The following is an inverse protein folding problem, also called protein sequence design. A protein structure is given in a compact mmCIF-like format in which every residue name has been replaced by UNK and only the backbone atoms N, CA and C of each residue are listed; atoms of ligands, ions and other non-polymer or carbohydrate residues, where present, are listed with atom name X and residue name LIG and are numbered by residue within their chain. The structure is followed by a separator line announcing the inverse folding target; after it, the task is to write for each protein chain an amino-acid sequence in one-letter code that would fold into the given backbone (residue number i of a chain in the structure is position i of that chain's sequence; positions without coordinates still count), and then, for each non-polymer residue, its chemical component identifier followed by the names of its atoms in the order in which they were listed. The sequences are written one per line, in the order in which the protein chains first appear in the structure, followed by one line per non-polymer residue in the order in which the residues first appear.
data_IF_149232631280
#
_entry.id   IF_149232631280
#
_cell.length_a   1.000
_cell.length_b   1.000
_cell.length_c   1.000
_cell.angle_alpha   90.00
_cell.angle_beta   90.00
_cell.angle_gamma   90.00
#
_symmetry.space_group_name_H-M   'P 1'
#
loop_
_entity.id
_entity.type
_entity.pdbx_description
1 polymer ?
#
# COMPACT_ATOMS: atom_id res chain seq x y z
N UNK A 1 61.35 4.50 23.81
CA UNK A 1 59.70 4.40 23.91
C UNK A 1 59.03 5.12 24.91
N UNK A 2 57.99 6.19 24.54
CA UNK A 2 57.34 6.58 25.22
C UNK A 2 56.56 5.84 26.25
N UNK A 3 56.76 5.53 27.16
CA UNK A 3 55.86 5.15 28.37
C UNK A 3 54.09 5.99 28.36
N UNK A 4 53.36 5.66 28.21
CA UNK A 4 51.81 6.26 27.85
C UNK A 4 51.31 6.47 29.37
N UNK A 5 51.75 7.16 30.38
CA UNK A 5 51.13 7.63 31.72
C UNK A 5 49.81 6.96 31.85
N UNK A 6 49.63 5.74 31.78
CA UNK A 6 48.39 5.59 32.33
C UNK A 6 47.47 5.74 33.70
N UNK A 7 47.66 6.87 33.56
CA UNK A 7 46.74 7.62 35.15
C UNK A 7 45.41 7.11 35.26
N UNK A 8 45.03 6.33 35.85
CA UNK A 8 43.96 5.42 36.46
C UNK A 8 43.38 6.40 37.51
N UNK A 9 42.08 6.71 37.22
CA UNK A 9 40.61 6.80 38.25
C UNK A 9 39.94 6.47 38.80
N UNK A 10 39.51 6.02 39.96
CA UNK A 10 38.40 5.50 40.20
C UNK A 10 37.15 6.39 40.32
N UNK A 11 36.00 6.01 40.29
CA UNK A 11 34.68 6.26 40.19
C UNK A 11 33.87 5.43 41.03
N UNK A 12 32.91 6.38 41.76
CA UNK A 12 31.75 5.40 42.20
C UNK A 12 30.76 5.16 41.43
N UNK A 13 29.90 4.03 41.13
CA UNK A 13 29.19 3.74 40.31
C UNK A 13 28.47 2.73 41.38
N UNK A 14 26.65 3.17 40.94
CA UNK A 14 25.59 2.05 41.33
C UNK A 14 26.00 0.40 41.11
N UNK A 15 25.54 -0.27 42.25
CA UNK A 15 25.69 -1.61 41.70
C UNK A 15 24.84 -2.35 40.43
N UNK A 16 23.87 -1.44 40.09
CA UNK A 16 22.63 -1.90 39.22
C UNK A 16 23.52 -1.48 37.99
N UNK A 17 23.99 -0.31 37.93
CA UNK A 17 24.35 0.30 36.53
C UNK A 17 25.81 -0.15 36.44
N UNK A 18 26.79 -0.80 37.22
CA UNK A 18 28.06 -1.60 37.42
C UNK A 18 27.40 -2.94 36.82
N UNK A 19 26.25 -3.32 36.87
CA UNK A 19 26.30 -4.44 36.63
C UNK A 19 25.42 -5.08 35.02
N UNK A 20 24.97 -3.10 34.65
CA UNK A 20 24.52 -3.19 33.41
C UNK A 20 25.79 -3.28 32.16
N UNK A 21 26.96 -2.02 32.59
CA UNK A 21 27.46 -1.79 32.17
C UNK A 21 28.47 -3.13 31.90
N UNK A 22 28.74 -4.62 32.79
CA UNK A 22 29.23 -5.79 32.58
C UNK A 22 28.40 -6.48 31.51
N UNK A 23 26.92 -6.34 31.93
CA UNK A 23 26.27 -6.97 30.58
C UNK A 23 26.70 -6.45 28.99
N UNK A 24 26.41 -5.39 28.75
CA UNK A 24 26.95 -4.69 27.71
C UNK A 24 28.28 -4.71 26.79
N UNK A 25 29.07 -4.81 27.98
CA UNK A 25 30.71 -4.97 27.66
C UNK A 25 30.68 -6.36 27.26
N UNK A 26 30.04 -7.48 27.85
CA UNK A 26 29.92 -8.68 27.14
C UNK A 26 29.20 -9.11 26.34
N UNK A 27 28.36 -8.10 25.79
CA UNK A 27 27.29 -8.40 24.66
C UNK A 27 28.31 -8.31 23.33
N UNK A 28 29.21 -7.18 23.82
CA UNK A 28 30.14 -6.43 22.32
C UNK A 28 31.50 -7.68 22.57
N UNK A 29 31.32 -8.30 23.51
CA UNK A 29 32.87 -9.00 23.71
C UNK A 29 34.07 -8.26 23.62
N UNK A 30 34.55 -7.01 24.00
CA UNK A 30 35.43 -6.04 24.49
C UNK A 30 35.05 -6.17 26.26
N UNK A 31 36.66 -5.65 26.60
CA UNK A 31 36.99 -5.39 28.12
C UNK A 31 35.59 -4.16 28.25
N UNK A 32 35.61 -4.05 29.86
CA UNK A 32 34.43 -3.30 30.13
C UNK A 32 34.99 -1.79 29.93
N UNK A 33 36.71 -1.48 30.56
CA UNK A 33 37.54 -0.43 29.95
C UNK A 33 36.92 0.45 28.97
N UNK A 34 37.66 -0.65 27.43
CA UNK A 34 37.20 -0.58 26.51
C UNK A 34 36.03 0.04 26.04
N UNK A 35 35.13 -1.02 26.37
CA UNK A 35 33.46 -0.50 26.33
C UNK A 35 32.79 1.08 26.57
N UNK A 36 33.92 1.52 27.92
CA UNK A 36 33.47 2.79 28.52
C UNK A 36 33.68 3.68 27.80
N UNK A 37 35.18 3.70 27.59
CA UNK A 37 35.99 4.79 26.70
C UNK A 37 35.93 4.53 25.20
N UNK A 38 35.37 4.13 24.60
CA UNK A 38 34.44 4.13 23.30
C UNK A 38 32.88 4.73 23.68
N UNK A 39 32.24 3.93 24.92
CA UNK A 39 31.45 4.79 24.90
C UNK A 39 31.23 6.06 24.98
N UNK A 40 31.76 6.68 25.87
CA UNK A 40 32.08 7.99 25.64
C UNK A 40 32.75 8.64 24.73
N UNK A 41 33.66 8.10 23.81
CA UNK A 41 34.11 8.91 22.59
C UNK A 41 33.06 9.05 21.81
N UNK A 42 31.79 7.96 21.78
CA UNK A 42 30.27 7.99 21.33
C UNK A 42 29.67 9.01 21.38
N UNK A 43 29.68 9.08 23.31
CA UNK A 43 28.94 10.49 23.52
C UNK A 43 29.51 11.56 22.98
N UNK A 44 30.89 12.03 23.07
CA UNK A 44 31.18 13.12 22.70
C UNK A 44 31.18 14.03 21.17
N UNK A 45 31.48 12.73 20.55
CA UNK A 45 31.23 12.77 18.94
C UNK A 45 29.69 13.19 18.15
N UNK A 46 29.04 12.63 18.61
CA UNK A 46 27.83 12.49 18.47
C UNK A 46 26.42 13.15 19.32
N UNK A 47 27.22 13.72 20.26
CA UNK A 47 26.32 14.91 21.43
C UNK A 47 24.94 14.26 21.39
N UNK A 48 24.36 13.30 21.50
CA UNK A 48 22.81 13.05 21.28
C UNK A 48 22.53 12.58 22.80
N UNK A 49 21.64 13.54 23.35
CA UNK A 49 20.98 13.76 24.00
C UNK A 49 20.33 12.21 24.43
N UNK A 50 20.48 11.17 25.46
CA UNK A 50 19.45 9.97 25.40
C UNK A 50 17.79 10.59 25.37
N UNK A 51 17.92 11.77 25.96
CA UNK A 51 16.05 12.48 25.99
C UNK A 51 16.04 12.17 24.68
N UNK A 52 16.57 12.94 23.77
CA UNK A 52 16.47 13.20 22.02
C UNK A 52 16.29 11.68 21.47
N UNK A 53 16.48 10.98 21.82
CA UNK A 53 16.53 9.46 21.20
C UNK A 53 14.89 8.90 20.99
N UNK A 54 14.56 9.62 22.55
CA UNK A 54 13.33 8.59 22.56
C UNK A 54 12.06 9.80 21.90
N UNK A 55 12.62 11.06 22.05
CA UNK A 55 11.72 11.73 20.80
C UNK A 55 11.76 11.54 19.67
N UNK A 56 12.97 11.46 19.17
CA UNK A 56 12.99 10.80 17.47
C UNK A 56 12.31 9.69 17.40
N UNK A 57 12.68 8.55 18.18
CA UNK A 57 11.37 7.56 17.95
C UNK A 57 10.10 7.42 17.70
N UNK A 58 9.33 8.18 18.82
CA UNK A 58 8.11 8.61 18.71
C UNK A 58 7.73 9.27 17.57
N UNK A 59 8.53 10.30 16.52
CA UNK A 59 8.42 10.86 15.44
C UNK A 59 8.73 10.19 14.40
N UNK A 60 9.44 9.18 14.07
CA UNK A 60 9.33 8.11 13.58
C UNK A 60 8.73 7.29 13.29
N UNK A 61 8.04 6.59 14.30
CA UNK A 61 6.80 5.94 14.42
C UNK A 61 5.39 6.89 13.85
N UNK A 62 5.76 7.84 14.28
CA UNK A 62 3.89 8.51 13.84
C UNK A 62 4.46 9.00 12.43
N UNK A 63 5.31 9.28 12.14
CA UNK A 63 5.53 9.52 10.33
C UNK A 63 5.28 8.36 9.97
N UNK A 64 5.57 6.99 10.42
CA UNK A 64 4.81 5.97 9.36
C UNK A 64 3.42 5.62 9.44
N UNK A 65 3.17 5.84 11.08
CA UNK A 65 1.45 5.72 10.81
C UNK A 65 0.90 6.67 9.90
N UNK A 66 1.28 8.22 9.85
CA UNK A 66 0.60 9.16 9.06
C UNK A 66 0.94 8.66 7.65
N UNK A 67 1.54 7.71 7.15
CA UNK A 67 2.10 7.69 6.05
C UNK A 67 0.88 6.83 5.36
N UNK A 68 0.43 5.62 6.88
CA UNK A 68 -0.35 4.12 6.15
C UNK A 68 -1.60 4.72 5.72
N UNK A 69 -1.98 6.02 7.02
CA UNK A 69 -3.17 6.25 6.88
C UNK A 69 -3.62 7.27 5.72
N UNK A 70 -2.55 7.89 5.14
CA UNK A 70 -2.52 8.74 4.02
C UNK A 70 -2.69 7.62 2.71
N UNK A 71 -2.09 6.78 2.48
CA UNK A 71 -2.22 5.41 1.66
C UNK A 71 -3.64 5.11 2.04
N UNK A 72 -3.77 4.73 2.91
CA UNK A 72 -5.43 3.90 3.07
C UNK A 72 -6.24 4.96 2.43
N UNK A 73 -6.29 6.46 2.88
CA UNK A 73 -7.45 6.94 2.59
C UNK A 73 -7.03 7.02 1.35
N UNK A 74 -6.02 7.21 0.29
CA UNK A 74 -5.88 7.26 -0.83
C UNK A 74 -6.77 6.53 -1.65
N UNK A 75 -6.62 5.48 -1.66
CA UNK A 75 -7.20 4.47 -2.32
C UNK A 75 -8.63 4.11 -1.70
N UNK A 76 -8.76 4.36 -0.38
CA UNK A 76 -10.72 4.20 0.00
C UNK A 76 -10.88 5.74 -0.97
N UNK A 77 -10.15 7.09 -1.85
CA UNK A 77 -10.89 7.90 -2.05
C UNK A 77 -10.75 7.27 -3.87
N UNK A 78 -9.75 6.58 -4.29
CA UNK A 78 -9.93 6.51 -5.64
C UNK A 78 -11.00 5.22 -6.00
N UNK A 79 -11.13 4.74 -4.87
CA UNK A 79 -12.26 3.15 -5.04
C UNK A 79 -13.55 4.35 -4.95
N UNK A 80 -13.88 5.07 -4.17
CA UNK A 80 -15.28 5.60 -3.94
C UNK A 80 -15.60 7.09 -5.36
N UNK A 81 -14.46 7.76 -5.92
CA UNK A 81 -14.30 8.37 -6.63
C UNK A 81 -13.96 7.99 -8.55
N UNK A 82 -13.74 7.09 -8.44
CA UNK A 82 -13.52 6.45 -9.82
C UNK A 82 -14.01 5.03 -10.62
N UNK A 83 -13.13 3.93 -8.95
CA UNK A 83 -13.66 2.27 -9.38
C UNK A 83 -15.28 2.27 -9.29
N UNK A 84 -15.78 2.62 -8.47
CA UNK A 84 -17.44 2.35 -7.93
C UNK A 84 -18.12 3.20 -9.29
N UNK A 85 -17.94 4.67 -9.46
CA UNK A 85 -18.72 5.34 -10.22
C UNK A 85 -18.73 4.50 -12.21
N UNK A 86 -17.47 4.26 -12.24
CA UNK A 86 -17.60 3.11 -13.57
C UNK A 86 -17.82 2.18 -13.37
N UNK A 87 -17.91 1.37 -12.85
CA UNK A 87 -18.87 -0.01 -12.45
C UNK A 87 -20.55 0.09 -12.49
N UNK A 88 -20.84 1.37 -11.90
CA UNK A 88 -21.90 2.09 -11.92
C UNK A 88 -22.69 1.59 -13.39
N UNK A 89 -22.01 3.34 -13.79
CA UNK A 89 -21.80 3.44 -15.62
C UNK A 89 -22.33 2.31 -16.09
N UNK A 90 -21.36 1.38 -16.04
CA UNK A 90 -21.45 0.30 -16.96
C UNK A 90 -22.16 -0.64 -16.96
N UNK A 91 -22.86 -0.34 -16.20
CA UNK A 91 -24.26 -1.32 -15.69
C UNK A 91 -25.52 -0.53 -16.23
N UNK A 92 -25.47 0.71 -16.02
CA UNK A 92 -26.60 1.20 -16.52
C UNK A 92 -26.47 1.07 -17.89
N UNK A 93 -25.12 1.60 -18.59
CA UNK A 93 -25.00 1.79 -20.17
C UNK A 93 -25.52 -0.13 -20.74
N UNK A 94 -25.44 -1.10 -19.76
CA UNK A 94 -25.71 -2.61 -20.39
C UNK A 94 -27.58 -2.70 -20.44
N UNK A 95 -27.81 -1.96 -19.45
CA UNK A 95 -29.74 -1.95 -18.76
C UNK A 95 -30.25 -0.88 -20.23
N UNK A 96 -29.55 0.08 -20.57
CA UNK A 96 -30.27 1.05 -21.17
C UNK A 96 -29.83 0.24 -23.30
N UNK A 97 -28.84 -0.61 -22.98
CA UNK A 97 -28.61 -1.53 -24.30
C UNK A 97 -29.60 -2.43 -24.30
N UNK A 98 -30.20 -3.10 -23.37
CA UNK A 98 -31.35 -4.21 -23.13
C UNK A 98 -32.65 -3.44 -23.85
N UNK A 99 -32.65 -2.40 -22.73
CA UNK A 99 -34.43 -1.89 -23.47
C UNK A 99 -34.33 -1.37 -24.82
N UNK A 100 -33.03 -0.93 -25.01
CA UNK A 100 -33.27 -0.80 -26.73
C UNK A 100 -33.33 -1.71 -27.68
N UNK A 101 -32.61 -2.59 -27.33
CA UNK A 101 -33.19 -4.30 -27.73
C UNK A 101 -34.50 -4.70 -28.27
N UNK A 102 -35.04 -4.65 -26.84
CA UNK A 102 -36.34 -4.63 -26.99
C UNK A 102 -37.06 -4.26 -27.44
N UNK A 103 -37.14 -2.66 -27.06
CA UNK A 103 -37.91 -2.20 -28.09
C UNK A 103 -37.81 -2.02 -29.70
N UNK A 104 -36.29 -2.43 -30.21
CA UNK A 104 -36.67 -3.01 -31.41
C UNK A 104 -36.82 -4.43 -31.74
N UNK A 105 -36.94 -5.30 -31.23
CA UNK A 105 -37.98 -6.01 -31.00
C UNK A 105 -38.89 -6.16 -31.13
N UNK A 106 -40.04 -5.41 -30.45
CA UNK A 106 -40.95 -5.00 -30.12
C UNK A 106 -41.65 -4.45 -31.12
N UNK A 107 -40.74 -3.48 -32.11
CA UNK A 107 -41.02 -2.64 -33.17
C UNK A 107 -41.35 -3.34 -34.28
N UNK A 108 -40.09 -4.48 -34.54
CA UNK A 108 -39.77 -5.48 -35.87
C UNK A 108 -40.97 -6.38 -35.43
N UNK A 109 -41.69 -6.41 -34.57
CA UNK A 109 -42.58 -7.79 -34.26
C UNK A 109 -44.21 -6.74 -34.62
N UNK A 110 -44.38 -5.80 -34.15
CA UNK A 110 -45.32 -4.75 -34.34
C UNK A 110 -45.75 -4.09 -36.11
N UNK A 111 -44.57 -4.45 -36.77
CA UNK A 111 -44.25 -4.13 -37.98
C UNK A 111 -45.27 -5.02 -38.76
N UNK A 112 -46.54 -4.91 -39.78
CA UNK A 112 -47.38 -5.58 -40.29
C UNK A 112 -46.84 -6.69 -41.26
N UNK A 113 -46.80 -7.92 -40.82
CA UNK A 113 -45.94 -8.76 -42.15
C UNK A 113 -46.68 -8.36 -43.28
N UNK A 114 -45.56 -7.35 -44.05
CA UNK A 114 -46.48 -7.04 -45.13
C UNK A 114 -46.56 -8.44 -46.53
N UNK A 115 -47.72 -8.69 -46.62
CA UNK A 115 -47.67 -9.93 -47.14
C UNK A 115 -47.14 -10.05 -48.33
N UNK A 116 -47.23 -8.47 -49.04
CA UNK A 116 -45.37 -8.68 -50.18
C UNK A 116 -44.38 -9.48 -49.65
N UNK A 117 -43.65 -8.62 -48.66
CA UNK A 117 -42.54 -9.29 -47.96
C UNK A 117 -43.03 -10.83 -47.72
N UNK A 118 -43.24 -11.36 -46.78
CA UNK A 118 -43.38 -12.96 -47.00
C UNK A 118 -43.81 -13.87 -47.92
N UNK A 119 -44.53 -13.37 -49.49
CA UNK A 119 -44.52 -13.74 -50.50
C UNK A 119 -43.46 -13.70 -51.11
N UNK A 120 -42.27 -12.46 -50.87
CA UNK A 120 -40.95 -12.21 -51.82
C UNK A 120 -40.26 -13.34 -51.08
N UNK A 121 -40.16 -13.59 -49.75
CA UNK A 121 -39.38 -14.54 -49.17
C UNK A 121 -39.34 -16.07 -49.19
N UNK A 122 -40.71 -16.37 -50.02
CA UNK A 122 -41.53 -17.19 -49.93
C UNK A 122 -41.19 -17.68 -51.62
N UNK A 123 -41.06 -16.62 -52.47
CA UNK A 123 -40.45 -16.71 -53.57
C UNK A 123 -38.75 -17.10 -54.04
N UNK A 124 -38.27 -16.38 -53.00
CA UNK A 124 -36.67 -16.56 -52.85
C UNK A 124 -36.19 -17.94 -52.12
N UNK A 125 -36.72 -18.45 -51.13
CA UNK A 125 -36.76 -19.75 -50.86
C UNK A 125 -37.15 -20.74 -51.75
N UNK A 126 -37.84 -20.47 -52.34
CA UNK A 126 -38.13 -21.65 -53.87
C UNK A 126 -37.31 -21.51 -54.85
N UNK A 127 -36.81 -20.25 -55.24
CA UNK A 127 -36.00 -19.67 -56.01
C UNK A 127 -34.88 -21.32 -55.47
N UNK A 128 -33.88 -20.65 -54.36
CA UNK A 128 -33.02 -21.30 -54.40
C UNK A 128 -32.77 -22.74 -53.88
N UNK A 129 -34.06 -23.56 -53.35
CA UNK A 129 -34.30 -24.58 -53.33
C UNK A 129 -34.41 -25.78 -54.95
N UNK A 130 -34.89 -25.01 -55.87
CA UNK A 130 -35.14 -25.58 -57.36
C UNK A 130 -33.67 -25.01 -58.24
N UNK A 131 -32.75 -24.04 -57.52
CA UNK A 131 -31.45 -24.03 -58.38
C UNK A 131 -30.56 -24.61 -57.57
N UNK A 132 -30.67 -25.84 -56.99
CA UNK A 132 -29.31 -26.40 -56.44
C UNK A 132 -30.25 -27.90 -56.85
#
# INVERSE_FOLDING_TARGET
MMQKNQKSTTIYVKANTFRLLKKLAAKKQVPMSDYLEDALVFFQKTSIDPEEIDSNKINVQKQLQDLKDTFISFIRKQESEHIIPIKENQQLGFQETILRLENLIDTMTDLPRNHQMEEAFKRVFVEIRNEG
#
